data_IF_427393871704
#
_entry.id   IF_427393871704
#
_cell.length_a   1.000
_cell.length_b   1.000
_cell.length_c   1.000
_cell.angle_alpha   90.00
_cell.angle_beta   90.00
_cell.angle_gamma   90.00
#
_symmetry.space_group_name_H-M   'P 1'
#
loop_
_entity.id
_entity.type
_entity.pdbx_description
1 polymer ?
#
# COMPACT_ATOMS: atom_id res chain seq x y z
N UNK A 1 -5.01 29.42 52.85
CA UNK A 1 -4.17 28.33 52.33
C UNK A 1 -3.27 29.21 51.15
N UNK A 2 -1.45 28.87 51.62
CA UNK A 2 -0.72 29.37 50.88
C UNK A 2 -0.35 27.79 50.04
N UNK A 3 -0.19 27.84 48.78
CA UNK A 3 0.45 27.02 47.60
C UNK A 3 1.79 26.68 48.10
N UNK A 4 1.99 25.47 48.97
CA UNK A 4 3.09 24.90 49.04
C UNK A 4 3.89 23.80 48.27
N UNK A 5 3.32 23.97 47.41
CA UNK A 5 4.12 23.34 46.17
C UNK A 5 5.53 24.22 45.43
N UNK A 6 6.68 24.03 46.01
CA UNK A 6 7.77 24.36 45.76
C UNK A 6 8.02 24.81 43.78
N UNK A 7 8.20 25.82 43.39
CA UNK A 7 8.13 25.48 42.08
C UNK A 7 9.16 24.98 40.83
N UNK A 8 10.03 24.32 41.90
CA UNK A 8 11.02 23.66 41.50
C UNK A 8 10.74 22.02 41.33
N UNK A 9 9.76 21.47 42.44
CA UNK A 9 9.17 20.51 42.20
C UNK A 9 8.32 20.32 41.16
N UNK A 10 7.46 21.29 41.07
CA UNK A 10 6.28 21.59 39.74
C UNK A 10 6.84 21.26 38.59
N UNK A 11 7.89 22.11 38.41
CA UNK A 11 8.50 21.83 37.19
C UNK A 11 9.37 20.61 36.64
N UNK A 12 9.91 19.54 37.82
CA UNK A 12 10.32 18.46 37.99
C UNK A 12 9.09 17.71 37.95
N UNK A 13 7.89 17.64 37.99
CA UNK A 13 6.99 16.91 37.93
C UNK A 13 6.09 17.06 36.69
N UNK A 14 6.40 18.06 36.00
CA UNK A 14 5.80 18.13 34.78
C UNK A 14 6.95 17.94 33.41
N UNK A 15 8.21 17.66 34.25
CA UNK A 15 9.26 17.05 33.40
C UNK A 15 9.14 15.28 33.30
N UNK A 16 8.62 14.77 34.50
CA UNK A 16 8.70 13.56 34.32
C UNK A 16 7.03 13.21 33.44
N UNK A 17 6.18 13.61 33.91
CA UNK A 17 4.92 13.53 32.99
C UNK A 17 5.37 13.66 31.71
N UNK A 18 6.23 14.78 30.87
CA UNK A 18 6.36 14.61 29.61
C UNK A 18 7.18 13.26 28.93
N UNK A 19 7.71 13.13 29.93
CA UNK A 19 9.15 11.66 29.17
C UNK A 19 8.29 10.81 29.39
N UNK A 20 7.38 10.65 30.15
CA UNK A 20 6.37 9.44 30.57
C UNK A 20 5.72 9.71 29.28
N UNK A 21 5.04 10.65 28.75
CA UNK A 21 3.94 10.98 27.88
C UNK A 21 5.22 10.49 26.05
N UNK A 22 5.97 10.67 26.24
CA UNK A 22 6.93 10.34 24.78
C UNK A 22 7.07 8.91 24.74
N UNK A 23 7.64 8.64 26.23
CA UNK A 23 7.93 6.90 26.13
C UNK A 23 6.35 6.18 25.96
N UNK A 24 5.21 6.73 26.08
CA UNK A 24 3.96 6.07 25.96
C UNK A 24 3.63 6.17 24.47
N UNK A 25 3.87 7.31 23.66
CA UNK A 25 3.63 7.70 22.36
C UNK A 25 4.70 6.93 21.61
N UNK A 26 6.01 6.84 22.29
CA UNK A 26 7.03 5.75 20.79
C UNK A 26 6.86 4.56 21.22
N UNK A 27 6.26 4.03 22.60
CA UNK A 27 5.83 2.89 22.42
C UNK A 27 4.86 2.54 21.62
N UNK A 28 3.61 2.78 21.50
CA UNK A 28 2.55 2.66 20.56
C UNK A 28 3.16 2.82 19.22
N UNK A 29 3.76 3.76 19.15
CA UNK A 29 4.40 3.97 17.40
C UNK A 29 4.77 2.92 17.01
N UNK A 30 5.52 2.36 17.79
CA UNK A 30 6.50 0.99 17.70
C UNK A 30 6.12 -0.14 17.16
N UNK A 31 5.29 -0.11 18.20
CA UNK A 31 3.95 -1.36 18.17
C UNK A 31 2.95 -1.33 16.96
N UNK A 32 2.87 -0.38 16.84
CA UNK A 32 1.88 0.03 15.27
C UNK A 32 2.63 -0.42 14.15
N UNK A 33 4.08 0.39 13.69
CA UNK A 33 4.58 -0.22 13.38
C UNK A 33 5.18 -1.82 12.75
N UNK A 34 5.31 -2.00 14.09
CA UNK A 34 5.33 -3.60 13.77
C UNK A 34 3.91 -4.63 13.80
N UNK A 35 3.15 -4.33 13.53
CA UNK A 35 1.63 -4.49 13.35
C UNK A 35 1.25 -4.53 12.04
N UNK A 36 1.57 -3.46 11.49
CA UNK A 36 1.43 -3.17 10.02
C UNK A 36 2.27 -3.81 9.04
N UNK A 37 3.74 -4.28 9.40
CA UNK A 37 4.51 -5.45 8.49
C UNK A 37 3.74 -7.07 9.00
N UNK A 38 3.50 -7.09 9.90
CA UNK A 38 3.13 -8.40 9.85
C UNK A 38 1.99 -8.77 9.58
N UNK A 39 0.74 -7.87 9.13
CA UNK A 39 -0.25 -7.72 8.22
C UNK A 39 -0.31 -7.52 7.46
N UNK A 40 0.84 -7.10 6.16
CA UNK A 40 0.53 -6.60 5.02
C UNK A 40 0.49 -7.46 4.07
N UNK A 41 -0.27 -7.30 3.14
CA UNK A 41 -0.80 -8.78 2.11
C UNK A 41 -0.17 -9.42 1.51
N UNK A 42 1.49 -9.13 1.19
CA UNK A 42 2.29 -9.83 0.91
C UNK A 42 2.89 -10.42 1.88
N UNK A 43 2.45 -10.33 3.01
CA UNK A 43 2.89 -11.39 4.39
C UNK A 43 2.19 -12.26 4.57
N UNK A 44 1.02 -11.74 4.37
CA UNK A 44 -0.27 -12.84 4.19
C UNK A 44 -0.37 -13.50 3.80
N UNK A 45 0.05 -13.54 2.22
CA UNK A 45 0.15 -14.21 1.10
C UNK A 45 1.30 -15.40 1.04
N UNK A 46 2.49 -14.95 1.91
CA UNK A 46 3.35 -15.65 2.23
C UNK A 46 3.09 -16.72 3.42
N UNK A 47 2.10 -16.18 4.29
CA UNK A 47 1.91 -16.98 5.81
C UNK A 47 1.27 -17.91 5.04
N UNK A 48 -0.19 -17.91 4.19
CA UNK A 48 -1.29 -18.63 3.88
C UNK A 48 -0.45 -19.64 2.99
N UNK A 49 -0.22 -19.64 1.97
CA UNK A 49 1.02 -20.60 1.47
C UNK A 49 1.96 -21.20 1.89
N UNK A 50 2.44 -20.75 2.78
CA UNK A 50 3.31 -21.45 3.71
C UNK A 50 4.51 -21.33 2.89
N UNK A 51 5.18 -20.59 2.20
CA UNK A 51 6.12 -20.58 1.49
C UNK A 51 7.73 -20.53 2.57
N UNK A 52 8.31 -20.96 1.73
CA UNK A 52 9.54 -21.36 2.45
C UNK A 52 10.46 -20.20 2.28
N UNK A 53 11.80 -19.68 3.28
CA UNK A 53 12.32 -18.25 3.28
C UNK A 53 12.96 -18.13 1.78
N UNK A 54 13.43 -18.91 1.08
CA UNK A 54 13.73 -18.88 -0.36
C UNK A 54 12.54 -18.01 -1.33
N UNK A 55 11.09 -18.89 -0.98
CA UNK A 55 10.21 -18.56 -2.19
C UNK A 55 9.68 -16.94 -1.40
N UNK A 56 9.61 -17.12 0.32
CA UNK A 56 9.25 -15.65 0.60
C UNK A 56 10.34 -14.64 -0.03
N UNK A 57 11.42 -14.46 0.19
CA UNK A 57 12.57 -13.58 -0.40
C UNK A 57 12.14 -13.48 -2.11
N UNK A 58 11.62 -14.62 -2.47
CA UNK A 58 11.78 -14.66 -4.32
C UNK A 58 10.21 -13.58 -4.76
N UNK A 59 9.48 -14.14 -3.62
CA UNK A 59 7.87 -13.12 -3.80
C UNK A 59 8.25 -11.33 -3.17
N UNK A 60 9.21 -11.68 -2.23
CA UNK A 60 9.27 -10.05 -2.29
C UNK A 60 9.57 -9.58 -2.98
N UNK A 61 10.76 -9.71 -3.30
CA UNK A 61 11.73 -9.00 -4.63
C UNK A 61 10.77 -8.38 -5.90
N UNK A 62 9.91 -9.83 -6.47
CA UNK A 62 8.07 -9.62 -7.32
C UNK A 62 7.26 -8.58 -6.83
N UNK A 63 7.49 -8.56 -5.50
CA UNK A 63 6.01 -7.56 -4.92
C UNK A 63 6.76 -6.20 -4.89
N UNK A 64 8.49 -6.06 -4.45
CA UNK A 64 8.44 -4.74 -4.54
C UNK A 64 8.56 -4.02 -6.06
N UNK A 65 9.57 -5.14 -7.12
CA UNK A 65 8.87 -4.57 -8.27
C UNK A 65 7.79 -4.12 -8.92
N UNK A 66 6.33 -5.12 -8.63
CA UNK A 66 5.66 -5.00 -9.14
C UNK A 66 4.86 -3.72 -8.41
N UNK A 67 5.08 -3.32 -7.10
CA UNK A 67 4.35 -2.26 -6.44
C UNK A 67 5.15 -0.85 -7.30
N UNK A 68 6.35 -1.12 -7.66
CA UNK A 68 7.18 0.26 -7.86
C UNK A 68 6.34 0.68 -9.31
N UNK A 69 6.51 -0.41 -10.30
CA UNK A 69 5.64 -0.04 -11.52
C UNK A 69 4.19 0.21 -11.26
N UNK A 70 3.44 -0.29 -10.27
CA UNK A 70 1.93 -0.28 -10.38
C UNK A 70 1.88 1.59 -9.82
N UNK A 71 2.47 1.85 -8.55
CA UNK A 71 2.76 3.21 -8.54
C UNK A 71 2.65 4.14 -9.74
N UNK A 72 3.99 4.25 -10.97
CA UNK A 72 4.35 4.90 -11.78
C UNK A 72 2.77 4.40 -12.74
N UNK A 73 1.88 3.43 -12.92
CA UNK A 73 1.19 3.51 -13.65
C UNK A 73 -0.75 4.18 -13.10
N UNK A 74 -0.57 4.02 -11.69
CA UNK A 74 -1.22 4.62 -11.48
C UNK A 74 -1.13 6.52 -11.30
N UNK A 75 -0.07 6.46 -11.33
CA UNK A 75 0.24 8.35 -11.37
C UNK A 75 0.58 8.69 -12.75
N UNK A 76 0.07 7.66 -13.91
CA UNK A 76 -0.54 8.11 -14.94
C UNK A 76 -1.85 7.96 -15.18
N UNK A 77 -2.53 6.88 -14.78
CA UNK A 77 -4.29 7.09 -14.81
C UNK A 77 -4.31 8.41 -14.32
N UNK A 78 -4.57 8.61 -12.88
CA UNK A 78 -4.65 10.03 -12.18
C UNK A 78 -4.32 10.73 -13.28
N UNK A 79 -3.24 11.12 -14.37
CA UNK A 79 -2.88 12.22 -14.75
C UNK A 79 -3.80 12.60 -16.07
N UNK A 80 -3.94 11.04 -16.71
CA UNK A 80 -5.24 10.93 -17.75
C UNK A 80 -6.43 11.25 -17.48
N UNK A 81 -7.31 10.96 -16.04
CA UNK A 81 -8.42 11.53 -15.79
C UNK A 81 -8.31 12.97 -15.44
N UNK A 82 -6.76 13.45 -15.03
CA UNK A 82 -7.23 15.04 -14.86
C UNK A 82 -7.96 15.55 -16.33
N UNK A 83 -6.76 15.14 -17.30
CA UNK A 83 -6.48 15.51 -18.34
C UNK A 83 -8.13 15.69 -19.02
N UNK A 84 -8.74 14.23 -18.59
CA UNK A 84 -10.35 14.13 -19.45
C UNK A 84 -11.29 15.25 -18.65
N UNK A 85 -11.03 15.35 -17.43
CA UNK A 85 -11.69 16.08 -16.88
C UNK A 85 -11.84 17.24 -16.57
N UNK A 86 -10.78 17.87 -17.47
CA UNK A 86 -10.22 19.49 -17.57
C UNK A 86 -11.04 19.92 -18.60
N UNK A 87 -11.47 19.08 -19.99
CA UNK A 87 -12.02 18.92 -21.14
C UNK A 87 -13.68 19.63 -20.24
N UNK A 88 -14.10 19.48 -19.12
CA UNK A 88 -15.07 20.10 -18.79
C UNK A 88 -15.34 21.99 -18.55
N UNK A 89 -13.93 22.60 -19.00
CA UNK A 89 -13.72 23.62 -18.78
C UNK A 89 -14.38 24.68 -20.09
N UNK A 90 -14.35 23.53 -21.44
CA UNK A 90 -14.44 23.97 -22.05
C UNK A 90 -16.11 23.67 -22.66
N UNK A 91 -16.29 25.24 -23.24
CA UNK A 91 -17.73 25.23 -23.74
C UNK A 91 -18.63 24.46 -24.86
N UNK A 92 -17.42 24.05 -26.11
CA UNK A 92 -17.97 23.15 -26.53
C UNK A 92 -17.11 22.14 -26.60
N UNK A 93 -17.32 20.42 -26.35
CA UNK A 93 -16.28 19.56 -26.36
C UNK A 93 -16.63 18.52 -27.72
N UNK A 94 -15.63 18.36 -28.33
CA UNK A 94 -16.26 17.72 -29.93
C UNK A 94 -15.80 16.12 -29.09
N UNK A 95 -16.87 15.27 -29.33
CA UNK A 95 -16.71 14.20 -29.07
C UNK A 95 -15.90 13.36 -29.28
N UNK A 96 -14.86 13.11 -30.31
CA UNK A 96 -13.52 12.20 -30.42
C UNK A 96 -12.98 12.94 -29.85
N UNK A 97 -12.53 14.23 -29.22
CA UNK A 97 -11.99 14.47 -28.32
C UNK A 97 -11.90 13.61 -27.05
N UNK A 98 -13.11 13.93 -26.53
CA UNK A 98 -13.40 13.40 -25.33
C UNK A 98 -13.28 12.03 -24.99
N UNK A 99 -13.57 11.11 -26.58
CA UNK A 99 -13.49 9.48 -26.35
C UNK A 99 -12.27 9.34 -26.43
N UNK A 100 -11.18 10.05 -27.25
CA UNK A 100 -9.90 9.92 -26.95
C UNK A 100 -9.03 10.39 -25.86
N UNK A 101 -9.94 10.90 -24.98
CA UNK A 101 -9.01 11.33 -23.69
C UNK A 101 -9.66 10.14 -22.57
N UNK A 102 -10.86 9.54 -22.86
CA UNK A 102 -11.35 8.48 -21.90
C UNK A 102 -10.56 7.12 -22.31
N UNK A 103 -10.56 7.07 -23.94
CA UNK A 103 -9.71 5.99 -24.00
C UNK A 103 -8.10 5.84 -23.74
N UNK A 104 -7.38 6.78 -23.59
CA UNK A 104 -6.33 6.93 -22.43
C UNK A 104 -6.62 6.32 -21.07
N UNK A 105 -7.53 6.92 -20.96
CA UNK A 105 -7.40 6.26 -19.52
C UNK A 105 -7.78 4.82 -19.33
N UNK A 106 -8.83 4.31 -20.03
CA UNK A 106 -8.54 3.07 -20.06
C UNK A 106 -7.16 2.40 -20.21
N UNK A 107 -6.57 2.34 -21.46
CA UNK A 107 -5.67 1.91 -21.56
C UNK A 107 -4.61 1.99 -20.44
N UNK A 108 -4.70 2.69 -19.80
CA UNK A 108 -3.60 3.30 -18.78
C UNK A 108 -3.92 1.94 -17.61
N UNK A 109 -5.34 2.28 -17.49
CA UNK A 109 -5.99 1.30 -16.58
C UNK A 109 -5.70 -0.45 -17.15
N UNK A 110 -5.73 -0.62 -18.38
CA UNK A 110 -5.48 -2.05 -18.94
C UNK A 110 -3.97 -2.18 -18.57
N UNK A 111 -3.73 -1.70 -18.40
CA UNK A 111 -1.92 -1.81 -18.16
C UNK A 111 -1.59 -2.29 -16.84
N UNK A 112 -2.60 -1.73 -15.73
CA UNK A 112 -2.11 -1.63 -14.96
C UNK A 112 -2.70 -3.14 -14.15
N UNK A 113 -3.98 -4.04 -15.04
CA UNK A 113 -4.39 -5.11 -15.19
C UNK A 113 -3.01 -6.09 -15.29
N UNK A 114 -3.07 -5.69 -16.82
CA UNK A 114 -1.78 -6.59 -17.15
C UNK A 114 -0.67 -6.43 -16.35
N UNK A 115 0.01 -5.97 -16.17
CA UNK A 115 0.82 -5.97 -15.24
C UNK A 115 0.44 -6.57 -13.86
N UNK A 116 -0.30 -6.96 -13.51
CA UNK A 116 -1.16 -7.28 -11.68
C UNK A 116 -0.75 -8.66 -12.26
N UNK A 117 -1.52 -8.90 -13.42
CA UNK A 117 -1.88 -10.39 -13.80
C UNK A 117 -0.42 -11.18 -14.18
N UNK A 118 0.77 -10.39 -14.83
CA UNK A 118 1.70 -10.83 -14.76
C UNK A 118 2.91 -10.95 -13.62
N UNK A 119 2.35 -10.19 -12.61
CA UNK A 119 2.74 -10.62 -11.13
C UNK A 119 2.49 -12.00 -10.67
N UNK A 120 0.84 -11.95 -10.53
CA UNK A 120 0.40 -12.83 -10.03
C UNK A 120 1.19 -14.33 -10.88
N UNK A 121 0.86 -14.63 -12.47
CA UNK A 121 1.59 -15.23 -12.93
C UNK A 121 3.14 -15.78 -12.92
N UNK A 122 4.00 -15.34 -12.22
CA UNK A 122 5.34 -14.82 -11.75
C UNK A 122 5.66 -15.77 -10.20
N UNK A 123 4.26 -15.28 -9.26
CA UNK A 123 4.15 -15.45 -7.94
C UNK A 123 3.89 -17.13 -7.91
N UNK A 124 2.74 -17.30 -9.37
CA UNK A 124 2.59 -18.95 -9.35
C UNK A 124 3.59 -19.87 -9.29
N UNK A 125 4.49 -19.42 -10.27
CA UNK A 125 5.60 -19.99 -10.84
C UNK A 125 6.53 -20.32 -9.68
N UNK A 126 6.44 -19.50 -8.43
CA UNK A 126 7.52 -20.15 -7.45
C UNK A 126 6.39 -20.99 -6.49
N UNK A 127 5.42 -21.21 -6.83
CA UNK A 127 4.56 -22.25 -5.99
C UNK A 127 4.70 -23.48 -6.36
N UNK A 128 5.00 -24.71 -5.49
CA UNK A 128 5.02 -25.96 -5.47
C UNK A 128 3.41 -26.49 -6.16
N UNK A 129 3.62 -27.87 -6.88
CA UNK A 129 2.46 -28.07 -7.25
C UNK A 129 1.01 -28.13 -6.05
N UNK A 130 1.59 -28.21 -5.19
CA UNK A 130 0.74 -28.45 -3.94
C UNK A 130 0.16 -26.86 -3.31
N UNK A 131 1.17 -26.22 -3.35
CA UNK A 131 0.74 -24.72 -3.39
C UNK A 131 0.09 -24.17 -3.84
N UNK A 132 0.12 -24.54 -5.25
CA UNK A 132 -1.03 -23.71 -6.51
C UNK A 132 -2.17 -23.46 -6.14
N UNK A 133 -3.42 -25.11 -6.08
CA UNK A 133 -4.55 -24.57 -5.66
C UNK A 133 -4.86 -23.72 -4.69
N UNK A 134 -4.13 -23.40 -3.66
CA UNK A 134 -4.79 -22.43 -2.75
C UNK A 134 -4.14 -21.28 -3.26
N UNK A 135 -3.20 -20.84 -3.91
CA UNK A 135 -3.00 -19.91 -4.61
C UNK A 135 -3.87 -19.03 -5.74
N UNK A 136 -4.06 -20.41 -6.41
CA UNK A 136 -5.19 -20.07 -7.03
C UNK A 136 -6.59 -19.05 -6.88
N UNK A 137 -7.16 -20.57 -5.60
CA UNK A 137 -8.17 -20.05 -4.55
C UNK A 137 -8.27 -18.59 -4.11
N UNK A 138 -7.33 -18.31 -3.45
CA UNK A 138 -6.71 -16.74 -2.90
C UNK A 138 -6.83 -15.66 -3.93
N UNK A 139 -6.09 -16.12 -5.12
CA UNK A 139 -6.12 -14.70 -5.90
C UNK A 139 -7.73 -14.91 -6.39
N UNK A 140 -8.66 -15.66 -6.48
CA UNK A 140 -9.55 -15.51 -7.10
C UNK A 140 -10.36 -14.31 -6.21
N UNK A 141 -10.12 -14.50 -4.70
CA UNK A 141 -11.22 -14.00 -3.31
C UNK A 141 -10.52 -11.87 -3.89
N UNK A 142 -9.43 -12.26 -4.09
CA UNK A 142 -8.73 -10.82 -4.24
C UNK A 142 -9.15 -9.99 -5.24
N UNK A 143 -9.39 -10.58 -6.47
CA UNK A 143 -10.30 -9.70 -7.68
C UNK A 143 -11.50 -10.11 -7.70
#
# INVERSE_FOLDING_TARGET
>A
MKSILNKKVVAWLIGVLILANIATLTFFWIGHLKNQRDNSPKEFLAKSLHFSEAQKNAYFELAKNHNENANKIRAQIKIDKENLFQLLKTEQIVDSVKNNAALKVSLSIQALDILTFDHFKKVRVLCTEEQKPKFDDLIQKMV
#
